data_IF_632641322749
#
_entry.id   IF_632641322749
#
_cell.length_a   1.000
_cell.length_b   1.000
_cell.length_c   1.000
_cell.angle_alpha   90.00
_cell.angle_beta   90.00
_cell.angle_gamma   90.00
#
_symmetry.space_group_name_H-M   'P 1'
#
loop_
_entity.id
_entity.type
_entity.pdbx_description
1 polymer ?
#
# COMPACT_ATOMS: atom_id res chain seq x y z
N UNK A 1 60.79 50.71 -15.67
CA UNK A 1 60.74 49.16 -15.24
C UNK A 1 58.99 49.12 -15.04
N UNK A 2 58.76 48.26 -16.10
CA UNK A 2 57.27 47.49 -15.63
C UNK A 2 57.64 46.25 -15.67
N UNK A 3 57.21 45.86 -14.34
CA UNK A 3 57.19 44.72 -13.94
C UNK A 3 55.61 44.55 -13.47
N UNK A 4 54.65 43.84 -14.69
CA UNK A 4 53.33 43.30 -14.31
C UNK A 4 53.30 42.03 -14.45
N UNK A 5 53.13 41.23 -13.18
CA UNK A 5 52.83 39.82 -13.72
C UNK A 5 51.64 39.08 -14.24
N UNK A 6 51.69 38.13 -15.55
CA UNK A 6 50.54 37.43 -15.60
C UNK A 6 50.25 36.22 -14.53
N UNK A 7 49.20 36.37 -13.83
CA UNK A 7 48.34 35.13 -13.23
C UNK A 7 47.55 33.95 -14.25
N UNK A 8 47.67 32.82 -14.20
CA UNK A 8 46.56 31.98 -14.90
C UNK A 8 45.33 32.26 -14.58
N UNK A 9 44.32 32.93 -14.98
CA UNK A 9 42.81 32.99 -15.13
C UNK A 9 42.39 31.55 -14.96
N UNK A 10 41.83 30.76 -13.64
CA UNK A 10 40.98 29.54 -13.59
C UNK A 10 40.62 29.12 -14.99
N UNK A 11 40.40 27.61 -15.48
CA UNK A 11 39.75 27.00 -15.98
C UNK A 11 38.19 26.97 -15.37
N UNK A 12 37.56 27.29 -15.45
CA UNK A 12 35.69 27.20 -15.29
C UNK A 12 35.27 25.77 -15.78
N UNK A 13 35.40 24.88 -14.81
CA UNK A 13 34.65 23.31 -15.05
C UNK A 13 33.61 23.61 -15.37
N UNK A 14 32.55 23.92 -17.03
CA UNK A 14 31.27 23.81 -16.93
C UNK A 14 30.72 22.66 -16.26
N UNK A 15 29.78 22.40 -15.64
CA UNK A 15 29.36 21.19 -14.52
C UNK A 15 27.96 20.91 -15.89
N UNK A 16 28.68 20.09 -16.91
CA UNK A 16 27.58 19.33 -17.57
C UNK A 16 26.38 18.85 -16.93
N UNK A 17 25.15 19.39 -17.31
CA UNK A 17 23.86 19.59 -16.83
C UNK A 17 23.49 17.86 -17.32
N UNK A 18 23.70 17.26 -15.94
CA UNK A 18 23.16 16.01 -15.54
C UNK A 18 21.51 16.23 -15.91
N UNK A 19 20.92 15.73 -17.08
CA UNK A 19 19.55 15.80 -17.00
C UNK A 19 19.02 14.56 -16.62
N UNK A 20 18.67 14.80 -15.47
CA UNK A 20 17.74 14.14 -14.47
C UNK A 20 16.55 14.00 -15.01
N UNK A 21 16.90 12.47 -15.98
CA UNK A 21 15.48 11.60 -16.53
C UNK A 21 14.75 11.14 -15.23
N UNK A 22 14.20 11.96 -14.64
CA UNK A 22 12.96 11.57 -13.91
C UNK A 22 12.25 10.81 -15.00
N UNK A 23 11.50 9.28 -14.59
CA UNK A 23 10.79 8.57 -14.93
C UNK A 23 9.63 9.38 -14.45
N UNK A 24 9.07 9.69 -15.92
CA UNK A 24 8.07 10.60 -15.87
C UNK A 24 7.11 9.21 -15.44
N UNK A 25 6.19 8.91 -14.12
CA UNK A 25 5.14 7.42 -14.19
C UNK A 25 4.03 8.09 -15.77
N UNK A 26 4.12 7.37 -15.75
CA UNK A 26 3.01 7.37 -17.21
C UNK A 26 1.89 8.01 -16.49
N UNK A 27 1.88 9.39 -17.26
CA UNK A 27 0.55 10.20 -17.15
C UNK A 27 -0.52 10.24 -17.71
N UNK A 28 -0.62 8.78 -18.48
CA UNK A 28 -2.03 8.63 -19.06
C UNK A 28 -3.42 8.49 -18.13
N UNK A 29 -4.08 9.02 -18.31
CA UNK A 29 -5.59 8.89 -17.71
C UNK A 29 -6.09 7.53 -17.33
N UNK A 30 -6.03 7.45 -16.47
CA UNK A 30 -6.80 5.84 -16.26
C UNK A 30 -7.48 5.22 -16.87
N UNK A 31 -8.47 6.28 -17.50
CA UNK A 31 -9.18 5.88 -18.35
C UNK A 31 -8.97 5.67 -19.79
N UNK A 32 -8.05 6.53 -20.22
CA UNK A 32 -7.68 6.23 -21.50
C UNK A 32 -7.26 5.03 -21.93
N UNK A 33 -6.49 4.16 -20.20
CA UNK A 33 -5.90 2.92 -21.31
C UNK A 33 -6.70 1.45 -20.38
N UNK A 34 -8.52 1.83 -20.47
CA UNK A 34 -8.61 0.56 -19.70
C UNK A 34 -8.76 0.30 -19.00
N UNK A 35 -7.84 0.54 -17.86
CA UNK A 35 -7.19 0.11 -16.25
C UNK A 35 -8.66 -0.17 -15.55
N UNK A 36 -9.06 -1.46 -15.13
CA UNK A 36 -9.75 -2.07 -14.21
C UNK A 36 -9.13 -2.28 -12.95
N UNK A 37 -9.94 -1.53 -11.81
CA UNK A 37 -9.70 -2.18 -10.67
C UNK A 37 -9.97 -3.76 -10.42
N UNK A 38 -8.32 -4.15 -10.10
CA UNK A 38 -8.17 -5.27 -9.59
C UNK A 38 -8.65 -5.73 -7.97
N UNK A 39 -9.65 -6.55 -7.18
CA UNK A 39 -9.78 -6.55 -6.31
C UNK A 39 -8.33 -7.27 -5.28
N UNK A 40 -7.77 -6.92 -4.38
CA UNK A 40 -6.25 -7.65 -3.65
C UNK A 40 -6.66 -9.00 -3.06
N UNK A 41 -6.09 -9.62 -3.93
CA UNK A 41 -6.24 -11.25 -3.79
C UNK A 41 -6.04 -11.81 -2.36
N UNK A 42 -5.05 -11.46 -1.46
CA UNK A 42 -5.02 -11.76 -0.70
C UNK A 42 -6.09 -11.40 0.75
N UNK A 43 -6.72 -10.01 0.28
CA UNK A 43 -7.65 -9.60 1.23
C UNK A 43 -8.96 -10.46 0.83
N UNK A 44 -9.27 -10.21 -0.46
CA UNK A 44 -10.12 -11.37 -1.06
C UNK A 44 -10.44 -12.65 -0.22
N UNK A 45 -9.22 -13.33 0.37
CA UNK A 45 -8.91 -14.45 0.87
C UNK A 45 -9.65 -14.60 2.19
N UNK A 46 -9.01 -13.45 2.87
CA UNK A 46 -9.38 -13.44 4.35
C UNK A 46 -10.71 -12.65 4.91
N UNK A 47 -11.16 -11.79 4.29
CA UNK A 47 -12.57 -10.96 4.59
C UNK A 47 -13.71 -11.37 3.56
N UNK A 48 -14.62 -11.28 4.51
CA UNK A 48 -16.15 -11.37 3.30
C UNK A 48 -16.85 -10.83 3.66
N UNK A 49 -17.78 -10.18 2.56
CA UNK A 49 -18.53 -9.12 2.78
C UNK A 49 -19.90 -9.45 3.00
N UNK A 50 -20.76 -8.75 3.79
CA UNK A 50 -21.94 -9.26 4.20
C UNK A 50 -23.14 -8.58 3.30
N UNK A 51 -24.49 -9.15 3.21
CA UNK A 51 -25.17 -8.97 2.04
C UNK A 51 -25.23 -7.13 2.09
N UNK A 52 -25.02 -6.66 3.00
CA UNK A 52 -25.06 -5.02 3.40
C UNK A 52 -24.29 -4.10 2.44
N UNK A 53 -23.12 -5.13 2.01
CA UNK A 53 -22.18 -4.65 1.34
C UNK A 53 -20.96 -3.66 1.98
N UNK A 54 -21.20 -3.12 3.35
CA UNK A 54 -20.56 -2.14 4.51
C UNK A 54 -19.83 -2.85 5.11
N UNK A 55 -20.33 -3.97 5.89
CA UNK A 55 -19.80 -4.89 6.85
C UNK A 55 -19.01 -5.71 6.23
N UNK A 56 -17.84 -6.32 6.82
CA UNK A 56 -17.05 -7.18 6.46
C UNK A 56 -16.71 -8.42 7.72
N UNK A 57 -16.66 -9.47 7.42
CA UNK A 57 -16.29 -10.34 8.54
C UNK A 57 -15.38 -11.37 8.58
N UNK A 58 -14.67 -12.06 9.51
CA UNK A 58 -13.41 -12.87 9.63
C UNK A 58 -13.06 -13.62 11.01
N UNK A 59 -11.99 -13.83 10.66
CA UNK A 59 -11.94 -15.09 11.86
C UNK A 59 -10.83 -14.33 12.46
N UNK A 60 -10.81 -14.54 13.65
CA UNK A 60 -9.90 -14.01 14.87
C UNK A 60 -8.43 -14.84 14.95
N UNK A 61 -7.57 -13.88 14.95
CA UNK A 61 -5.99 -14.51 15.39
C UNK A 61 -5.32 -15.08 16.13
N UNK A 62 -4.58 -16.03 16.63
CA UNK A 62 -4.09 -16.12 18.07
C UNK A 62 -4.79 -17.51 18.25
N UNK A 63 -5.41 -18.10 17.36
CA UNK A 63 -6.08 -19.97 17.34
C UNK A 63 -5.44 -21.33 16.70
N UNK A 64 -4.17 -20.92 16.07
CA UNK A 64 -4.32 -22.27 15.28
C UNK A 64 -3.50 -22.51 16.41
N UNK A 65 -2.21 -22.51 16.67
CA UNK A 65 -1.16 -23.30 17.58
C UNK A 65 -0.81 -22.44 19.13
N UNK A 66 0.17 -23.51 19.85
CA UNK A 66 0.14 -22.74 21.39
C UNK A 66 -1.10 -22.63 21.91
N UNK A 67 -2.27 -23.70 21.36
CA UNK A 67 -3.43 -23.56 22.69
C UNK A 67 -4.05 -24.25 23.70
N UNK A 68 -2.61 -24.91 24.67
CA UNK A 68 -2.34 -25.44 25.65
C UNK A 68 -1.94 -24.46 26.39
N UNK A 69 -1.85 -23.47 26.26
CA UNK A 69 -1.43 -22.59 27.93
C UNK A 69 -2.58 -21.54 28.06
N UNK A 70 -3.30 -21.80 26.83
CA UNK A 70 -4.50 -20.69 26.99
C UNK A 70 -5.88 -21.22 27.68
N UNK A 71 -6.70 -20.65 28.30
CA UNK A 71 -7.51 -20.91 29.16
C UNK A 71 -8.75 -21.27 27.79
N UNK A 72 -10.10 -22.22 28.00
CA UNK A 72 -10.80 -22.65 27.28
C UNK A 72 -11.81 -21.37 26.89
N UNK A 73 -12.16 -20.75 28.13
CA UNK A 73 -12.62 -19.44 27.46
C UNK A 73 -12.41 -18.65 26.56
N UNK A 74 -10.91 -18.34 26.54
CA UNK A 74 -10.14 -17.84 25.66
C UNK A 74 -10.00 -18.51 24.63
N UNK A 75 -9.71 -19.33 24.02
CA UNK A 75 -10.12 -20.48 23.10
C UNK A 75 -11.31 -20.12 22.50
N UNK A 76 -12.58 -20.44 22.92
CA UNK A 76 -13.45 -19.93 22.81
C UNK A 76 -14.09 -18.83 22.25
N UNK A 77 -13.68 -17.99 22.60
CA UNK A 77 -13.46 -16.10 21.91
C UNK A 77 -13.34 -16.24 21.08
N UNK A 78 -11.77 -17.22 20.91
CA UNK A 78 -10.90 -16.87 19.82
C UNK A 78 -11.41 -17.41 18.47
N UNK A 79 -12.87 -18.42 18.88
CA UNK A 79 -12.70 -19.31 18.05
C UNK A 79 -14.31 -18.32 16.55
N UNK A 80 -14.38 -17.52 17.79
CA UNK A 80 -16.15 -16.44 17.34
C UNK A 80 -15.31 -15.90 16.07
N UNK A 81 -16.65 -15.32 15.64
CA UNK A 81 -16.13 -14.53 13.69
C UNK A 81 -16.03 -13.31 14.61
N UNK A 82 -15.42 -12.34 14.09
CA UNK A 82 -14.50 -10.64 14.25
C UNK A 82 -15.29 -10.33 12.49
N UNK A 83 -16.12 -8.69 13.53
CA UNK A 83 -16.41 -8.05 12.15
C UNK A 83 -15.15 -7.10 11.72
N UNK A 84 -15.32 -6.16 10.68
CA UNK A 84 -14.65 -4.63 10.61
C UNK A 84 -14.77 -3.82 11.61
N UNK A 85 -13.56 -3.18 12.32
CA UNK A 85 -13.96 -2.31 12.30
C UNK A 85 -14.54 -0.97 11.36
N UNK A 86 -15.19 0.35 11.59
CA UNK A 86 -15.32 1.18 10.56
C UNK A 86 -14.47 1.64 9.97
N UNK A 87 -13.13 2.16 10.75
CA UNK A 87 -11.86 2.69 9.62
C UNK A 87 -11.74 1.47 8.88
N UNK A 88 -11.46 -0.08 9.09
CA UNK A 88 -11.24 -0.98 8.50
C UNK A 88 -12.38 -1.23 7.02
N UNK A 89 -13.21 -0.92 7.57
CA UNK A 89 -14.68 -1.26 6.17
C UNK A 89 -14.52 -0.23 5.24
N UNK A 90 -14.02 1.22 5.62
CA UNK A 90 -13.92 2.32 4.91
C UNK A 90 -12.52 2.31 4.02
N UNK A 91 -11.58 1.23 4.37
CA UNK A 91 -9.94 1.05 3.68
C UNK A 91 -10.54 -0.27 2.63
N UNK A 92 -11.27 -1.36 3.09
CA UNK A 92 -11.71 -2.36 2.77
C UNK A 92 -12.28 -2.24 1.16
N UNK A 93 -13.44 -1.12 1.27
CA UNK A 93 -14.23 -0.91 0.29
C UNK A 93 -13.78 -0.07 -0.56
N UNK A 94 -13.34 0.74 -0.29
CA UNK A 94 -12.42 2.17 -1.83
C UNK A 94 -10.79 1.30 -1.73
N UNK A 95 -10.31 0.74 -1.62
CA UNK A 95 -9.09 0.74 -1.98
C UNK A 95 -8.94 -1.16 -2.37
N UNK A 96 -9.27 -2.04 -1.09
CA UNK A 96 -8.55 -3.53 -1.41
C UNK A 96 -10.42 -3.92 -2.17
N UNK A 97 -10.97 -4.38 -1.89
CA UNK A 97 -11.80 -4.92 -2.60
C UNK A 97 -13.33 -4.28 -3.12
N UNK A 98 -12.93 -3.75 -4.09
CA UNK A 98 -13.83 -2.30 -4.81
C UNK A 98 -14.98 -3.15 -5.16
N UNK A 99 -15.24 -4.77 -5.08
CA UNK A 99 -16.46 -5.60 -5.99
C UNK A 99 -16.77 -6.46 -5.09
N UNK A 100 -16.30 -6.24 -3.94
CA UNK A 100 -16.78 -7.20 -2.79
C UNK A 100 -15.80 -8.29 -2.56
N UNK A 101 -16.12 -9.72 -1.98
CA UNK A 101 -15.39 -10.89 -1.83
C UNK A 101 -16.17 -11.81 -1.93
N UNK A 102 -17.83 -11.79 -2.22
CA UNK A 102 -17.97 -13.40 -2.76
C UNK A 102 -17.67 -13.49 -4.05
#
# INVERSE_FOLDING_TARGET
MYLGRLLPTALSWSPSSSVIVNRLFSTTSVAQAGYKLKSHSGAKKRWRSLADGTTFKRGKAFRSHLNVTKSPARINRLGQTAYATPTQAVKLKKSLLPYGSN
#
